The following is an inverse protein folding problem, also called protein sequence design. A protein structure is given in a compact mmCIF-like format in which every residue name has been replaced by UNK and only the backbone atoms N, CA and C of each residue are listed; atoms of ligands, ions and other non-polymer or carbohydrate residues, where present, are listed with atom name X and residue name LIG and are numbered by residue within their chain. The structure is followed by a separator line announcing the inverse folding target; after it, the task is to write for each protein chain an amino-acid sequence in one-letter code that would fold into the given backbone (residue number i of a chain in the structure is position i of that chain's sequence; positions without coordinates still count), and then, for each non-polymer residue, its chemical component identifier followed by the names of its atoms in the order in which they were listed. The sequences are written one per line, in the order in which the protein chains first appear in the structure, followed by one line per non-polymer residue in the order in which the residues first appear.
data_IF_966964977287
#
_entry.id   IF_966964977287
#
_cell.length_a   1.000
_cell.length_b   1.000
_cell.length_c   1.000
_cell.angle_alpha   90.00
_cell.angle_beta   90.00
_cell.angle_gamma   90.00
#
_symmetry.space_group_name_H-M   'P 1'
#
loop_
_entity.id
_entity.type
_entity.pdbx_description
1 polymer ?
#
# COMPACT_ATOMS: atom_id res chain seq x y z
N UNK A 1 13.81 -27.73 8.27
CA UNK A 1 13.17 -27.64 7.46
C UNK A 1 12.74 -26.32 7.30
N UNK A 2 13.28 -25.98 6.21
CA UNK A 2 13.30 -24.53 5.54
C UNK A 2 12.30 -23.94 5.10
N UNK A 3 11.35 -23.19 6.01
CA UNK A 3 10.10 -22.54 5.47
C UNK A 3 10.23 -21.69 4.57
N UNK A 4 10.40 -21.81 2.86
CA UNK A 4 10.93 -20.90 1.94
C UNK A 4 9.49 -20.45 1.04
N UNK A 5 8.70 -21.40 1.37
CA UNK A 5 7.71 -21.48 0.56
C UNK A 5 6.15 -21.26 0.99
N UNK A 6 6.22 -20.97 2.02
CA UNK A 6 5.23 -20.29 2.79
C UNK A 6 4.66 -18.70 2.84
N UNK A 7 5.75 -18.05 2.86
CA UNK A 7 5.69 -16.64 2.46
C UNK A 7 5.90 -15.87 0.80
N UNK A 8 4.11 -15.61 0.94
CA UNK A 8 4.02 -15.17 -1.02
C UNK A 8 4.13 -13.55 -1.27
N UNK A 9 4.57 -13.20 0.19
CA UNK A 9 5.04 -11.52 -0.09
C UNK A 9 5.54 -11.24 1.53
N UNK A 10 5.60 -9.47 1.82
CA UNK A 10 5.91 -9.30 3.13
C UNK A 10 4.11 -8.69 3.19
N UNK A 11 3.85 -8.72 4.14
CA UNK A 11 1.76 -8.35 4.38
C UNK A 11 1.70 -7.27 3.81
N UNK A 12 2.52 -6.19 4.47
CA UNK A 12 2.67 -4.58 4.54
C UNK A 12 3.08 -3.88 3.13
N UNK A 13 4.09 -4.84 2.55
CA UNK A 13 4.13 -4.43 0.64
C UNK A 13 3.03 -4.21 0.07
N UNK A 14 1.83 -3.70 0.18
CA UNK A 14 0.74 -3.94 -0.39
C UNK A 14 0.84 -3.38 -1.73
N UNK A 15 0.16 -4.38 -2.46
CA UNK A 15 0.52 -4.17 -4.74
C UNK A 15 -1.08 -2.78 -4.55
N UNK A 16 -2.06 -3.87 -4.41
CA UNK A 16 -3.42 -2.91 -4.57
C UNK A 16 -4.55 -3.44 -3.50
N UNK A 17 -5.45 -2.74 -2.94
CA UNK A 17 -6.27 -3.15 -2.16
C UNK A 17 -7.16 -3.91 -2.57
N UNK A 18 -7.00 -4.94 -2.72
CA UNK A 18 -8.10 -5.88 -3.66
C UNK A 18 -7.67 -7.41 -2.41
N UNK A 19 -8.96 -8.37 -2.50
CA UNK A 19 -8.58 -9.73 -1.64
C UNK A 19 -7.96 -10.55 -3.05
N UNK A 20 -6.72 -11.08 -2.46
CA UNK A 20 -5.76 -12.34 -2.58
C UNK A 20 -6.86 -12.86 -3.33
N UNK A 21 -7.05 -12.95 -5.05
CA UNK A 21 -7.94 -14.37 -5.43
C UNK A 21 -7.10 -15.46 -5.01
N UNK A 22 -6.31 -16.14 -4.48
CA UNK A 22 -5.93 -17.60 -3.46
C UNK A 22 -6.66 -17.73 -2.76
N UNK A 23 -6.99 -16.19 -2.27
CA UNK A 23 -7.75 -16.54 -0.72
C UNK A 23 -9.57 -16.41 -0.52
N UNK A 24 -9.75 -15.82 -1.95
CA UNK A 24 -11.38 -15.67 -2.38
C UNK A 24 -11.64 -14.56 -3.06
N UNK A 25 -13.08 -13.97 -3.17
CA UNK A 25 -13.32 -12.96 -3.45
C UNK A 25 -13.75 -12.09 -2.49
N UNK A 26 -13.96 -10.49 -3.38
CA UNK A 26 -14.83 -9.52 -1.97
C UNK A 26 -16.06 -10.28 -1.30
N UNK A 27 -17.04 -10.59 -2.20
CA UNK A 27 -18.28 -11.64 -1.44
C UNK A 27 -17.92 -12.55 -0.41
N UNK A 28 -16.79 -13.17 -0.80
CA UNK A 28 -16.17 -14.30 0.09
C UNK A 28 -16.11 -13.74 1.60
N UNK A 29 -15.32 -12.26 1.90
CA UNK A 29 -15.10 -11.80 2.87
C UNK A 29 -16.65 -10.99 3.27
N UNK A 30 -17.07 -11.01 2.65
CA UNK A 30 -18.46 -9.90 3.44
C UNK A 30 -18.98 -11.93 3.85
N UNK A 31 -19.44 -12.96 3.33
CA UNK A 31 -19.60 -13.62 3.55
C UNK A 31 -19.22 -14.31 5.09
N UNK A 32 -18.10 -14.51 5.19
CA UNK A 32 -16.96 -14.70 6.01
C UNK A 32 -17.09 -13.78 7.52
N UNK A 33 -17.50 -12.41 6.81
CA UNK A 33 -18.44 -11.82 8.26
C UNK A 33 -19.23 -12.33 8.71
N UNK A 34 -20.37 -12.42 7.66
CA UNK A 34 -21.75 -12.73 8.56
C UNK A 34 -21.48 -14.14 9.32
N UNK A 35 -20.94 -15.24 8.85
CA UNK A 35 -20.53 -16.48 9.59
C UNK A 35 -20.04 -16.11 11.10
N UNK A 36 -19.04 -14.73 11.51
CA UNK A 36 -17.99 -15.11 12.29
C UNK A 36 -19.09 -13.96 13.38
N UNK A 37 -20.06 -13.10 12.28
CA UNK A 37 -21.21 -12.35 13.84
C UNK A 37 -22.30 -13.50 14.23
N UNK A 38 -22.71 -14.81 13.40
CA UNK A 38 -23.39 -14.99 14.03
C UNK A 38 -22.77 -16.05 14.73
N UNK A 39 -21.48 -16.11 15.30
CA UNK A 39 -21.19 -16.76 16.20
C UNK A 39 -20.40 -15.54 17.44
N UNK A 40 -20.75 -15.08 17.24
CA UNK A 40 -20.26 -13.75 18.42
C UNK A 40 -19.19 -13.03 18.14
N UNK A 41 -18.37 -12.96 16.79
CA UNK A 41 -17.02 -12.78 16.59
C UNK A 41 -17.28 -11.80 15.46
N UNK A 42 -16.40 -10.31 16.14
CA UNK A 42 -15.88 -9.42 15.01
C UNK A 42 -15.21 -9.93 13.89
N UNK A 43 -14.99 -9.31 12.83
CA UNK A 43 -13.24 -8.98 11.76
C UNK A 43 -13.28 -7.78 12.13
N UNK A 44 -11.79 -7.90 12.18
CA UNK A 44 -11.24 -6.57 11.99
C UNK A 44 -10.21 -6.69 11.22
N UNK A 45 -9.97 -5.86 10.22
CA UNK A 45 -8.82 -5.70 9.19
C UNK A 45 -7.86 -4.29 9.22
N UNK A 46 -6.68 -4.72 8.56
CA UNK A 46 -5.77 -4.10 8.86
C UNK A 46 -5.59 -3.36 7.52
N UNK A 47 -5.13 -1.79 8.11
CA UNK A 47 -5.19 -1.24 6.69
C UNK A 47 -3.94 -0.46 6.82
N UNK A 48 -3.06 0.04 5.72
CA UNK A 48 -1.67 0.53 5.81
C UNK A 48 -1.66 1.48 5.04
N UNK A 49 -2.06 2.92 4.77
CA UNK A 49 -2.29 3.78 3.91
C UNK A 49 -0.76 4.39 3.12
N UNK A 50 0.12 4.15 4.38
CA UNK A 50 1.31 5.16 3.57
C UNK A 50 2.58 4.99 3.21
N UNK A 51 2.44 3.10 3.08
CA UNK A 51 3.07 3.12 1.63
C UNK A 51 2.57 2.05 0.66
N UNK A 52 3.25 1.48 -0.20
CA UNK A 52 3.25 0.73 -1.05
C UNK A 52 3.94 0.02 -1.17
N UNK A 53 4.01 -1.09 -2.44
CA UNK A 53 5.04 -2.10 -2.84
C UNK A 53 5.85 -1.55 -3.58
N UNK A 54 7.29 -1.45 -4.03
CA UNK A 54 8.14 -0.87 -4.85
C UNK A 54 8.09 -0.96 -6.41
N UNK A 55 6.94 -2.41 -6.43
CA UNK A 55 6.91 -2.90 -7.73
C UNK A 55 5.35 -2.61 -7.89
N UNK A 56 4.45 -1.77 -7.77
CA UNK A 56 2.82 -2.03 -7.26
C UNK A 56 2.59 -1.68 -8.56
N UNK A 57 1.27 -1.88 -8.57
CA UNK A 57 0.42 -0.91 -9.93
C UNK A 57 -0.12 0.24 -9.39
N UNK A 58 -0.45 0.74 -8.65
CA UNK A 58 -0.65 1.96 -7.69
C UNK A 58 0.80 3.20 -7.86
N UNK A 59 1.89 2.60 -8.06
CA UNK A 59 2.75 3.30 -8.20
C UNK A 59 3.04 3.30 -9.60
N UNK A 60 2.71 2.01 -10.87
CA UNK A 60 2.84 2.32 -11.76
C UNK A 60 1.89 3.43 -12.61
N UNK A 61 0.08 3.23 -12.18
CA UNK A 61 -0.48 4.00 -12.66
C UNK A 61 -0.97 5.05 -12.45
N UNK A 62 0.07 5.59 -10.97
CA UNK A 62 -0.20 7.03 -10.24
C UNK A 62 0.82 7.38 -10.16
N UNK A 63 1.74 7.64 -10.02
CA UNK A 63 3.00 7.85 -9.72
C UNK A 63 3.60 9.20 -8.76
N UNK A 64 2.28 10.43 -9.10
CA UNK A 64 2.06 11.56 -8.72
C UNK A 64 1.84 11.22 -7.29
N UNK A 65 1.64 10.47 -6.54
CA UNK A 65 1.08 10.57 -5.22
C UNK A 65 2.22 10.01 -4.34
N UNK A 66 3.62 9.26 -5.04
CA UNK A 66 4.51 9.19 -4.21
C UNK A 66 5.66 9.93 -3.91
N UNK A 67 6.67 9.65 -2.87
CA UNK A 67 7.93 11.09 -2.84
C UNK A 67 8.80 10.82 -3.74
N UNK A 68 9.15 11.64 -4.81
CA UNK A 68 10.25 12.04 -5.70
C UNK A 68 11.24 12.89 -5.54
N UNK A 69 12.15 12.66 -5.45
CA UNK A 69 13.47 13.62 -5.67
C UNK A 69 14.07 13.39 -6.58
N UNK A 70 15.34 15.08 -6.85
CA UNK A 70 15.66 15.22 -7.99
C UNK A 70 17.02 14.04 -8.07
N UNK A 71 17.42 14.31 -9.36
CA UNK A 71 18.75 13.24 -10.03
C UNK A 71 20.08 13.33 -8.91
N UNK A 72 20.06 14.98 -8.57
CA UNK A 72 21.19 15.41 -7.75
C UNK A 72 20.86 14.52 -6.71
N UNK A 73 19.84 14.30 -6.04
CA UNK A 73 19.53 13.92 -4.48
C UNK A 73 19.91 12.18 -4.49
N UNK A 74 19.13 11.75 -5.47
CA UNK A 74 19.55 10.45 -5.81
C UNK A 74 21.07 10.02 -6.24
N UNK A 75 21.82 10.70 -6.46
CA UNK A 75 22.96 10.55 -7.23
C UNK A 75 23.79 10.58 -5.54
N UNK A 76 23.46 11.42 -5.06
CA UNK A 76 24.11 11.29 -3.22
C UNK A 76 23.54 10.30 -2.75
N UNK A 77 22.62 9.79 -2.69
CA UNK A 77 21.74 8.67 -1.30
C UNK A 77 21.49 7.60 -2.35
N UNK A 78 22.26 6.84 -3.36
CA UNK A 78 21.40 5.86 -3.93
C UNK A 78 20.84 4.44 -3.80
N UNK A 79 21.12 4.58 -2.62
CA UNK A 79 20.62 3.94 -0.91
C UNK A 79 19.34 3.78 -0.76
N UNK A 80 18.70 5.38 -0.61
CA UNK A 80 17.81 5.70 0.28
C UNK A 80 16.63 5.85 -1.15
N UNK A 81 16.91 5.76 -2.33
CA UNK A 81 16.20 6.10 -3.39
C UNK A 81 16.30 5.19 -4.65
N UNK A 82 15.03 5.27 -5.02
CA UNK A 82 15.20 4.01 -6.39
C UNK A 82 14.38 4.73 -7.74
N UNK A 83 14.70 3.90 -8.79
CA UNK A 83 13.73 4.42 -10.08
C UNK A 83 13.09 3.21 -10.80
N UNK A 84 12.06 3.56 -11.11
CA UNK A 84 11.05 2.22 -12.16
C UNK A 84 11.05 2.38 -13.34
N UNK A 85 11.05 1.35 -13.93
CA UNK A 85 11.34 0.85 -15.37
C UNK A 85 10.00 1.89 -15.93
N UNK A 86 8.75 1.72 -15.46
CA UNK A 86 7.22 2.60 -15.70
C UNK A 86 7.59 4.11 -15.99
N UNK A 87 8.63 4.70 -15.21
CA UNK A 87 8.94 6.15 -15.19
C UNK A 87 10.39 6.65 -15.02
N UNK A 88 10.84 6.60 -16.26
CA UNK A 88 12.23 6.96 -16.61
C UNK A 88 11.95 8.60 -16.10
N UNK A 89 13.51 8.52 -15.27
CA UNK A 89 13.58 10.08 -14.91
C UNK A 89 13.08 10.18 -13.62
N UNK A 90 12.03 9.53 -13.12
CA UNK A 90 11.29 9.73 -11.81
C UNK A 90 12.66 8.77 -10.68
N UNK A 91 12.74 9.64 -9.42
CA UNK A 91 13.67 8.68 -8.35
C UNK A 91 12.07 8.78 -7.33
N UNK A 92 12.22 7.62 -6.74
CA UNK A 92 11.48 7.72 -5.72
C UNK A 92 11.79 7.07 -4.27
N UNK A 93 11.18 7.71 -3.14
CA UNK A 93 11.60 7.55 -2.02
C UNK A 93 11.36 5.81 -1.06
N UNK A 94 12.17 5.23 -0.72
CA UNK A 94 11.75 3.93 0.34
C UNK A 94 11.30 4.18 1.50
N UNK A 95 10.11 3.15 1.88
CA UNK A 95 10.13 3.10 3.11
C UNK A 95 10.87 3.35 4.02
N UNK A 96 10.97 3.58 5.45
CA UNK A 96 11.95 3.05 6.29
C UNK A 96 11.33 3.56 7.60
N UNK A 97 12.12 1.88 8.73
CA UNK A 97 11.48 1.46 9.70
C UNK A 97 11.28 2.57 10.61
N UNK A 98 10.63 3.33 11.84
CA UNK A 98 10.70 4.54 12.52
C UNK A 98 11.53 4.11 13.86
N UNK A 99 11.09 2.53 13.66
CA UNK A 99 11.89 1.86 15.38
C UNK A 99 13.52 1.65 14.97
N UNK A 100 13.94 1.19 14.56
CA UNK A 100 15.32 0.86 13.85
C UNK A 100 16.54 1.96 14.22
N UNK A 101 17.32 1.62 14.74
CA UNK A 101 18.28 2.59 15.71
C UNK A 101 18.49 3.97 14.41
N UNK A 102 19.16 4.11 12.94
CA UNK A 102 19.33 4.19 11.72
C UNK A 102 18.12 4.60 11.13
N UNK A 103 17.16 4.00 11.13
CA UNK A 103 16.38 4.17 9.97
C UNK A 103 16.23 3.45 8.58
N UNK A 104 16.36 2.00 9.05
CA UNK A 104 16.81 0.93 8.25
C UNK A 104 15.90 1.22 6.80
N UNK A 105 15.96 1.12 5.33
CA UNK A 105 15.83 1.14 4.71
C UNK A 105 14.17 -0.27 4.58
N UNK A 106 13.19 0.24 4.10
CA UNK A 106 12.49 -1.03 3.72
C UNK A 106 12.55 -0.82 1.96
N UNK A 107 13.76 -1.97 1.13
CA UNK A 107 13.97 -1.64 -0.15
C UNK A 107 12.01 -2.00 -0.81
N UNK A 108 11.35 -2.73 -0.17
CA UNK A 108 10.15 -3.41 -1.16
C UNK A 108 9.24 -2.51 -0.81
N UNK A 109 9.09 -1.11 0.13
CA UNK A 109 8.28 -0.03 0.06
C UNK A 109 8.66 1.20 -0.45
N UNK A 110 7.63 2.07 -0.80
CA UNK A 110 7.59 3.39 -1.36
C UNK A 110 6.77 4.00 -0.77
N UNK A 111 7.27 5.18 0.02
CA UNK A 111 6.51 6.48 0.52
C UNK A 111 5.41 7.40 -0.46
N UNK A 112 4.39 7.67 0.36
CA UNK A 112 3.20 8.14 -0.15
C UNK A 112 3.38 9.88 0.02
N UNK A 113 3.66 10.72 -0.82
CA UNK A 113 3.12 12.19 -0.28
C UNK A 113 1.67 12.43 0.53
N UNK A 114 1.84 12.43 1.49
CA UNK A 114 0.43 12.50 1.94
C UNK A 114 0.41 14.64 1.30
N UNK A 115 -0.33 14.62 0.61
CA UNK A 115 -0.79 16.06 0.43
C UNK A 115 -1.63 16.72 0.78
N UNK A 116 -2.20 17.86 1.54
CA UNK A 116 -3.03 18.37 2.21
C UNK A 116 -4.13 18.74 0.81
N UNK A 117 -5.22 17.69 0.70
CA UNK A 117 -6.24 17.73 -0.18
C UNK A 117 -6.54 16.34 -0.64
N UNK A 118 -5.44 15.34 -0.19
CA UNK A 118 -5.85 13.93 -0.53
C UNK A 118 -6.72 13.13 0.78
N UNK A 119 -8.04 13.51 0.53
CA UNK A 119 -8.80 13.32 1.89
C UNK A 119 -9.34 11.77 1.64
N UNK A 120 -8.68 10.84 2.54
CA UNK A 120 -8.98 9.51 2.60
C UNK A 120 -10.14 9.55 3.52
N UNK A 121 -11.15 9.70 3.05
CA UNK A 121 -12.65 8.90 3.38
C UNK A 121 -13.24 8.17 3.32
N UNK A 122 -13.17 7.21 4.72
CA UNK A 122 -13.48 5.88 4.44
C UNK A 122 -15.01 5.84 4.99
N UNK A 123 -15.90 5.67 4.26
CA UNK A 123 -17.15 5.18 4.70
C UNK A 123 -17.26 4.46 4.99
N UNK A 124 -17.67 3.84 6.05
CA UNK A 124 -17.93 2.64 6.50
C UNK A 124 -19.75 2.19 6.39
N UNK A 125 -19.78 1.59 5.15
CA UNK A 125 -21.21 0.93 4.82
C UNK A 125 -20.97 -0.37 4.64
N UNK A 126 -21.29 -1.36 5.57
CA UNK A 126 -21.81 -2.71 5.05
C UNK A 126 -20.46 -3.50 4.76
N UNK A 127 -19.10 -3.12 5.13
CA UNK A 127 -17.78 -4.18 5.02
C UNK A 127 -17.14 -4.15 4.19
N UNK A 128 -16.92 -2.90 2.75
CA UNK A 128 -15.93 -3.14 2.44
C UNK A 128 -15.12 -1.68 2.07
N UNK A 129 -13.71 -1.74 2.38
CA UNK A 129 -13.05 -0.42 2.19
C UNK A 129 -12.39 -0.55 0.80
N UNK A 130 -13.08 0.72 -0.20
CA UNK A 130 -12.61 0.69 -1.79
C UNK A 130 -11.85 2.26 -1.80
N UNK A 131 -10.97 2.16 -2.38
CA UNK A 131 -9.57 2.75 -1.71
C UNK A 131 -9.61 3.21 -3.94
N UNK A 132 -9.77 4.52 -4.15
CA UNK A 132 -9.66 5.02 -5.77
C UNK A 132 -8.89 6.35 -5.59
N UNK A 133 -7.80 6.69 -5.93
CA UNK A 133 -6.97 7.45 -6.06
C UNK A 133 -7.21 8.45 -7.61
N UNK A 134 -8.52 9.09 -7.28
CA UNK A 134 -8.24 10.15 -8.89
C UNK A 134 -9.37 11.58 -8.53
N UNK A 135 -9.44 12.55 -8.27
CA UNK A 135 -10.48 14.11 -8.00
C UNK A 135 -11.65 13.37 -8.67
N UNK A 136 -12.48 13.15 -7.81
CA UNK A 136 -13.83 13.08 -7.71
C UNK A 136 -14.34 13.51 -6.47
N UNK A 137 -15.48 14.62 -6.81
CA UNK A 137 -16.23 15.71 -6.23
C UNK A 137 -17.58 14.67 -5.75
N UNK A 138 -17.47 14.55 -4.49
CA UNK A 138 -18.91 13.81 -3.76
C UNK A 138 -19.56 15.00 -2.76
N UNK A 139 -20.94 15.14 -3.29
CA UNK A 139 -22.21 15.62 -2.26
C UNK A 139 -22.88 14.53 -1.71
N UNK A 140 -23.17 14.73 -0.65
CA UNK A 140 -23.87 14.12 0.15
C UNK A 140 -25.05 13.30 -0.10
#
# INVERSE_FOLDING_TARGET
MDQKNDVIGLPHAIDEYRVNPDLGTEEDVIQLKKILNEIGIALILDFVPNHFGSTSEILKNHPEIFLTVSEEIYNAEPHTYFTVRAHQGLYFAHGRDPFSRHGAILPRSIILILQPGILWQGHCKGSVISVTVSGVRWQC
#
